data_IF_486707668780
#
_entry.id   IF_486707668780
#
_cell.length_a   1.000
_cell.length_b   1.000
_cell.length_c   1.000
_cell.angle_alpha   90.00
_cell.angle_beta   90.00
_cell.angle_gamma   90.00
#
_symmetry.space_group_name_H-M   'P 1'
#
loop_
_entity.id
_entity.type
_entity.pdbx_description
1 polymer ?
#
# COMPACT_ATOMS: atom_id res chain seq x y z
N UNK A 1 21.95 75.31 0.70
CA UNK A 1 21.16 75.75 1.32
C UNK A 1 19.31 76.27 1.07
N UNK A 2 18.74 75.54 1.65
CA UNK A 2 18.37 75.22 2.89
C UNK A 2 17.12 73.83 2.84
N UNK A 3 17.26 73.16 4.16
CA UNK A 3 16.74 72.39 4.38
C UNK A 3 14.89 73.01 4.67
N UNK A 4 14.21 72.35 4.43
CA UNK A 4 12.91 72.33 5.61
C UNK A 4 12.04 71.33 5.49
N UNK A 5 11.77 70.61 7.25
CA UNK A 5 11.79 69.26 7.66
C UNK A 5 9.63 69.45 7.72
N UNK A 6 9.08 68.79 7.20
CA UNK A 6 7.88 68.89 7.57
C UNK A 6 7.84 67.13 8.45
N UNK A 7 7.60 67.54 9.63
CA UNK A 7 7.28 66.43 10.65
C UNK A 7 5.51 65.84 10.50
N UNK A 8 5.01 64.82 10.33
CA UNK A 8 4.00 64.16 10.84
C UNK A 8 3.81 63.31 11.73
N UNK A 9 3.57 63.81 12.62
CA UNK A 9 3.47 62.69 13.97
C UNK A 9 2.24 61.68 13.49
N UNK A 10 2.89 60.76 14.34
CA UNK A 10 2.12 58.95 14.36
C UNK A 10 2.09 59.23 15.87
N UNK A 11 0.85 58.68 16.22
CA UNK A 11 0.15 58.53 17.62
C UNK A 11 0.66 57.49 17.79
N UNK A 12 1.53 57.17 19.11
CA UNK A 12 1.58 55.43 19.61
C UNK A 12 0.23 54.86 20.15
N UNK A 13 0.34 53.77 19.53
CA UNK A 13 -0.26 52.71 20.42
C UNK A 13 0.21 51.62 20.65
N UNK A 14 1.30 51.05 21.83
CA UNK A 14 2.18 50.51 21.50
C UNK A 14 1.56 49.07 22.18
N UNK A 15 1.30 47.92 21.29
CA UNK A 15 1.56 46.55 21.25
C UNK A 15 2.49 45.93 21.30
N UNK A 16 3.35 45.23 22.11
CA UNK A 16 4.38 44.42 21.96
C UNK A 16 5.23 43.88 20.88
N UNK A 17 6.72 43.62 21.27
CA UNK A 17 8.06 43.66 21.11
C UNK A 17 7.68 42.64 19.40
N UNK A 18 7.61 42.69 18.41
CA UNK A 18 7.99 41.60 17.10
C UNK A 18 9.43 42.02 16.68
N UNK A 19 9.92 41.01 16.31
CA UNK A 19 11.66 41.76 15.89
C UNK A 19 11.27 41.87 14.22
N UNK A 20 11.75 43.20 14.26
CA UNK A 20 11.50 43.88 12.79
C UNK A 20 12.01 43.07 11.33
N UNK A 21 11.20 42.59 10.52
CA UNK A 21 12.18 41.39 9.35
C UNK A 21 12.96 42.22 8.50
N UNK A 22 13.66 41.35 8.18
CA UNK A 22 15.02 42.09 7.34
C UNK A 22 13.78 42.08 5.73
N UNK A 23 13.92 43.42 5.71
CA UNK A 23 13.51 43.37 4.02
C UNK A 23 14.66 43.80 3.68
N UNK A 24 15.24 42.48 3.16
CA UNK A 24 16.23 42.45 1.73
C UNK A 24 16.17 42.56 0.30
N UNK A 25 14.93 43.18 -0.29
CA UNK A 25 14.65 43.55 -1.36
C UNK A 25 13.10 44.08 -1.63
N UNK A 26 12.97 45.28 -1.60
CA UNK A 26 11.83 46.41 -1.55
C UNK A 26 11.59 46.73 -3.80
N UNK A 27 10.56 46.39 -4.30
CA UNK A 27 10.72 46.70 -5.55
C UNK A 27 9.20 47.89 -5.29
N UNK A 28 9.30 49.05 -6.33
CA UNK A 28 8.96 50.41 -6.22
C UNK A 28 7.79 50.48 -7.69
N UNK A 29 7.01 50.42 -7.85
CA UNK A 29 5.84 51.12 -9.20
C UNK A 29 5.48 52.78 -8.83
N UNK A 30 5.78 53.76 -9.75
CA UNK A 30 5.21 55.14 -9.61
C UNK A 30 4.21 54.80 -11.25
N UNK A 31 3.40 56.02 -10.97
CA UNK A 31 2.71 56.27 -12.03
C UNK A 31 3.02 57.49 -13.30
N UNK A 32 2.51 57.44 -14.27
CA UNK A 32 3.40 59.12 -14.88
C UNK A 32 3.20 60.26 -14.41
N UNK A 33 2.67 60.47 -12.80
CA UNK A 33 3.42 61.65 -12.07
C UNK A 33 3.92 61.45 -11.43
N UNK A 34 4.81 60.67 -11.23
CA UNK A 34 5.67 60.04 -10.02
C UNK A 34 5.49 60.02 -8.93
N UNK A 35 3.94 59.46 -8.47
CA UNK A 35 3.35 58.59 -7.43
C UNK A 35 3.13 57.72 -7.34
N UNK A 36 3.90 57.07 -6.08
CA UNK A 36 4.39 55.60 -5.59
C UNK A 36 2.64 55.25 -5.37
N UNK A 37 2.68 54.33 -6.29
CA UNK A 37 1.67 53.30 -6.82
C UNK A 37 1.57 51.89 -5.94
N UNK A 38 2.80 50.95 -6.23
CA UNK A 38 2.75 50.13 -5.65
C UNK A 38 4.36 49.64 -4.96
N UNK A 39 4.17 49.32 -3.63
CA UNK A 39 5.59 48.60 -2.91
C UNK A 39 5.29 46.81 -2.88
N UNK A 40 6.36 46.24 -3.63
CA UNK A 40 5.98 44.39 -3.59
C UNK A 40 7.61 44.70 -2.57
N UNK A 41 7.07 44.17 -1.82
CA UNK A 41 8.38 43.35 -0.85
C UNK A 41 9.00 41.79 -1.04
N UNK A 42 10.11 41.60 -1.00
CA UNK A 42 10.54 40.40 -1.02
C UNK A 42 10.07 38.71 -0.82
N UNK A 43 8.89 38.64 0.45
CA UNK A 43 8.29 37.32 0.51
C UNK A 43 6.97 38.03 -0.11
N UNK A 44 6.58 38.89 -1.28
CA UNK A 44 5.00 38.60 -2.15
C UNK A 44 4.12 39.64 -1.87
N UNK A 45 4.20 39.87 -0.36
CA UNK A 45 2.87 41.44 0.26
C UNK A 45 3.22 41.92 -0.97
N UNK A 46 2.47 43.19 -1.14
CA UNK A 46 2.01 43.94 -2.01
C UNK A 46 1.03 45.01 -1.83
N UNK A 47 1.71 46.27 -1.52
CA UNK A 47 0.85 47.19 -1.12
C UNK A 47 0.55 48.05 -1.94
N UNK A 48 -0.67 48.55 -2.57
CA UNK A 48 -1.41 49.45 -3.44
C UNK A 48 -1.53 50.90 -3.33
N UNK A 49 -2.20 51.80 -3.92
CA UNK A 49 -2.14 53.18 -3.30
C UNK A 49 -2.86 53.74 -4.71
N UNK A 50 -3.83 54.39 -4.19
CA UNK A 50 -5.02 55.14 -5.62
C UNK A 50 -4.74 56.49 -4.62
N UNK A 51 -4.73 57.60 -5.90
CA UNK A 51 -4.90 59.10 -5.37
C UNK A 51 -6.47 59.61 -5.56
N UNK A 52 -7.06 60.00 -4.38
CA UNK A 52 -7.52 60.77 -5.34
C UNK A 52 -7.99 62.28 -6.20
N UNK A 53 -9.19 63.07 -6.22
CA UNK A 53 -8.69 63.67 -7.46
C UNK A 53 -7.97 64.97 -6.44
N UNK A 54 -7.49 65.24 -5.21
CA UNK A 54 -6.89 66.16 -4.50
C UNK A 54 -5.82 65.76 -4.34
N UNK A 55 -5.43 64.50 -4.57
CA UNK A 55 -4.20 64.26 -4.45
C UNK A 55 -3.49 63.25 -3.13
N UNK A 56 -4.80 63.00 -2.11
CA UNK A 56 -4.72 62.36 -1.22
C UNK A 56 -4.24 60.80 -1.71
N UNK A 57 -3.40 60.35 -0.66
CA UNK A 57 -3.01 58.12 -0.98
C UNK A 57 -4.10 57.63 -0.09
N UNK A 58 -4.81 57.12 -0.97
CA UNK A 58 -5.63 56.50 -0.56
C UNK A 58 -5.03 54.58 -0.71
N UNK A 59 -5.04 54.11 0.68
CA UNK A 59 -4.36 52.73 0.40
C UNK A 59 -5.68 51.63 0.27
N UNK A 60 -5.33 51.03 -0.87
CA UNK A 60 -5.92 49.76 -1.30
C UNK A 60 -5.35 48.58 -0.82
N UNK A 61 -5.80 47.79 0.02
CA UNK A 61 -5.39 46.86 0.66
C UNK A 61 -5.82 45.56 -0.69
N UNK A 62 -4.20 45.02 -0.96
CA UNK A 62 -4.17 43.92 -1.44
C UNK A 62 -3.21 42.92 -0.20
N UNK A 63 -3.74 42.85 0.94
CA UNK A 63 -2.69 42.07 1.88
C UNK A 63 -2.89 40.61 1.13
N UNK A 64 -2.00 40.17 0.27
CA UNK A 64 -1.67 38.84 0.40
C UNK A 64 -0.67 38.96 1.43
N UNK A 65 -1.42 37.56 2.57
CA UNK A 65 -1.03 37.39 3.98
C UNK A 65 0.57 37.65 3.56
N UNK A 66 1.40 37.72 4.05
CA UNK A 66 3.06 36.89 4.41
C UNK A 66 3.01 35.54 3.88
N UNK A 67 3.89 34.82 2.91
CA UNK A 67 4.00 33.65 2.80
C UNK A 67 4.18 33.02 4.69
N UNK A 68 3.14 31.50 4.36
CA UNK A 68 3.79 30.95 5.42
C UNK A 68 4.19 29.35 5.19
N UNK A 69 5.47 28.86 5.42
CA UNK A 69 5.67 27.56 5.14
C UNK A 69 4.07 26.41 4.72
N UNK A 70 4.38 25.49 3.96
CA UNK A 70 3.85 24.87 4.03
C UNK A 70 3.33 23.63 5.15
N UNK A 71 2.55 22.72 5.78
CA UNK A 71 2.46 21.81 6.54
C UNK A 71 2.59 20.53 5.86
N UNK A 72 3.53 19.53 6.19
CA UNK A 72 3.60 18.13 5.40
C UNK A 72 3.23 17.05 6.59
N UNK A 73 2.46 16.13 6.27
CA UNK A 73 1.94 15.34 7.60
C UNK A 73 2.35 14.36 7.24
N UNK A 74 2.59 13.01 7.82
CA UNK A 74 3.11 11.74 7.81
C UNK A 74 1.96 10.72 7.01
N UNK A 75 2.84 9.91 6.10
CA UNK A 75 1.88 9.20 5.30
C UNK A 75 2.35 7.85 5.74
N UNK A 76 1.27 7.06 4.88
CA UNK A 76 1.72 5.12 5.28
C UNK A 76 1.07 4.18 4.12
N UNK A 77 1.49 3.17 3.66
CA UNK A 77 1.57 2.81 2.89
C UNK A 77 2.17 0.94 2.58
N UNK A 78 1.21 0.29 2.20
CA UNK A 78 1.81 -1.12 2.25
C UNK A 78 2.04 -2.03 0.71
N UNK A 79 2.90 -2.62 0.74
CA UNK A 79 3.37 -3.25 -0.86
C UNK A 79 3.91 -4.40 -0.70
N UNK A 80 3.24 -5.58 -1.58
CA UNK A 80 3.72 -6.86 -1.18
C UNK A 80 5.72 -6.97 -1.42
N UNK A 81 6.41 -7.72 -1.19
CA UNK A 81 8.31 -7.80 -1.43
C UNK A 81 7.40 -7.93 -3.06
N UNK A 82 8.95 -7.16 -3.55
CA UNK A 82 9.55 -7.40 -4.94
C UNK A 82 8.01 -6.41 -5.62
N UNK A 83 7.30 -5.73 -4.86
CA UNK A 83 5.96 -5.29 -5.41
C UNK A 83 6.71 -3.48 -5.21
N UNK A 84 5.77 -2.37 -6.50
CA UNK A 84 6.06 -1.16 -6.45
C UNK A 84 4.28 -0.79 -6.01
N UNK A 85 4.45 0.46 -5.24
CA UNK A 85 3.32 1.48 -4.91
C UNK A 85 3.57 3.04 -5.02
N UNK A 86 2.85 3.09 -5.51
CA UNK A 86 2.65 5.26 -5.72
C UNK A 86 1.92 5.51 -4.83
N UNK A 87 2.51 6.52 -3.66
CA UNK A 87 1.66 7.19 -2.46
C UNK A 87 1.65 8.56 -3.01
N UNK A 88 0.56 8.77 -2.59
CA UNK A 88 -0.21 10.62 -3.15
C UNK A 88 0.25 10.82 -1.77
N UNK A 89 1.67 11.56 -1.40
CA UNK A 89 1.93 11.59 -0.21
C UNK A 89 1.71 12.95 0.18
N UNK A 90 1.44 14.39 -0.97
CA UNK A 90 0.39 15.58 -0.77
C UNK A 90 -1.00 15.50 -0.86
N UNK A 91 -1.87 14.52 -0.12
CA UNK A 91 -3.43 14.26 -0.54
C UNK A 91 -3.73 14.63 1.31
N UNK A 92 -3.07 14.81 2.29
CA UNK A 92 -2.96 15.39 3.48
C UNK A 92 -2.04 16.72 3.76
N UNK A 93 -1.09 17.28 2.71
CA UNK A 93 -0.10 18.12 3.22
C UNK A 93 -1.36 19.46 2.53
N UNK A 94 -0.97 20.71 3.24
CA UNK A 94 -1.90 22.17 2.90
C UNK A 94 -0.73 22.82 3.04
N UNK A 95 -1.31 24.21 2.58
CA UNK A 95 -0.20 25.32 2.75
C UNK A 95 -1.30 26.40 3.05
N UNK A 96 -0.96 27.28 3.91
CA UNK A 96 -1.77 27.92 4.70
C UNK A 96 -2.43 29.55 3.59
N UNK A 97 -1.46 29.58 2.71
CA UNK A 97 -1.64 30.76 1.56
C UNK A 97 -2.17 29.93 0.26
N UNK A 98 -2.26 28.81 0.72
CA UNK A 98 -3.76 27.66 -0.72
C UNK A 98 -2.45 28.14 -1.78
N UNK A 99 -0.99 27.73 -2.07
CA UNK A 99 0.05 27.55 -2.68
C UNK A 99 -0.18 26.36 -3.44
N UNK A 100 0.40 25.85 -4.79
CA UNK A 100 0.31 24.11 -4.69
C UNK A 100 1.86 23.81 -4.56
N UNK A 101 1.89 23.29 -3.74
CA UNK A 101 2.56 22.36 -3.11
C UNK A 101 3.49 21.28 -4.14
N UNK A 102 5.10 21.17 -4.27
CA UNK A 102 5.25 20.16 -4.78
C UNK A 102 7.02 19.54 -4.16
N UNK A 103 6.78 17.96 -4.67
CA UNK A 103 7.63 17.48 -3.79
C UNK A 103 9.29 18.06 -4.80
N UNK A 104 10.27 18.31 -3.48
CA UNK A 104 11.81 18.92 -4.07
C UNK A 104 12.82 18.03 -3.51
N UNK A 105 12.10 17.20 -2.62
CA UNK A 105 13.52 15.80 -1.95
C UNK A 105 12.95 14.69 -1.76
N UNK A 106 13.33 13.30 -1.63
CA UNK A 106 13.32 12.28 -1.45
C UNK A 106 14.13 11.37 -0.90
N UNK A 107 14.47 11.56 0.38
CA UNK A 107 15.37 10.73 0.66
C UNK A 107 15.17 8.95 0.49
N UNK A 108 16.31 8.12 0.78
CA UNK A 108 16.78 7.06 0.19
C UNK A 108 15.91 6.57 1.85
N UNK A 109 15.55 5.41 0.96
CA UNK A 109 14.76 4.06 2.67
C UNK A 109 15.96 3.92 3.05
N UNK A 110 15.88 2.73 4.26
CA UNK A 110 16.58 1.68 4.45
C UNK A 110 17.01 0.02 3.37
N UNK A 111 16.21 0.11 3.00
CA UNK A 111 16.05 -0.61 1.35
C UNK A 111 14.63 -0.09 0.61
N UNK A 112 14.86 -0.99 -0.73
CA UNK A 112 14.00 -0.62 -1.85
C UNK A 112 14.78 0.86 -2.41
N UNK A 113 13.56 1.26 -3.13
CA UNK A 113 13.81 2.87 -3.73
C UNK A 113 12.52 3.83 -3.87
N UNK A 114 12.62 5.09 -3.68
CA UNK A 114 12.00 6.23 -3.20
C UNK A 114 11.79 7.23 -4.34
N UNK A 115 11.17 7.57 -5.23
CA UNK A 115 11.53 8.42 -6.04
C UNK A 115 10.07 9.02 -6.38
N UNK A 116 10.08 10.42 -6.85
CA UNK A 116 9.49 11.43 -7.05
C UNK A 116 8.67 11.20 -8.67
N UNK A 117 7.96 10.92 -8.75
CA UNK A 117 6.96 10.86 -10.44
C UNK A 117 7.06 12.00 -10.79
N UNK A 118 6.80 12.39 -12.01
CA UNK A 118 6.41 13.21 -13.10
C UNK A 118 5.60 14.13 -12.98
N UNK A 119 5.48 15.94 -12.07
CA UNK A 119 4.70 16.63 -11.97
C UNK A 119 4.77 16.20 -10.55
N UNK A 120 5.36 16.69 -9.76
CA UNK A 120 5.77 15.57 -8.42
C UNK A 120 4.78 16.23 -7.42
N UNK A 121 3.76 15.11 -7.07
CA UNK A 121 3.01 14.92 -6.55
C UNK A 121 2.88 13.45 -5.85
N UNK A 122 3.40 12.56 -6.23
CA UNK A 122 3.56 11.33 -6.07
C UNK A 122 4.54 11.28 -5.51
N UNK A 123 5.04 10.54 -4.93
CA UNK A 123 6.74 9.25 -4.53
C UNK A 123 6.08 8.09 -5.21
N UNK A 124 6.75 6.98 -5.97
CA UNK A 124 6.96 5.61 -6.30
C UNK A 124 8.15 5.25 -5.25
N UNK A 125 7.64 3.65 -4.50
CA UNK A 125 8.27 3.02 -3.66
C UNK A 125 8.30 1.88 -4.06
N UNK A 126 9.63 1.13 -4.46
CA UNK A 126 9.74 -0.03 -5.01
C UNK A 126 10.81 -0.93 -3.88
N UNK A 127 9.80 -2.01 -3.95
CA UNK A 127 9.94 -2.52 -2.10
C UNK A 127 11.18 -3.93 -2.77
N UNK A 128 12.41 -4.39 -1.82
CA UNK A 128 13.19 -5.29 -2.18
C UNK A 128 12.23 -6.95 -1.81
N UNK A 129 12.90 -7.57 -2.21
CA UNK A 129 12.07 -9.11 -1.57
C UNK A 129 11.96 -9.39 -0.01
N UNK A 130 12.73 -8.47 0.03
CA UNK A 130 12.54 -8.87 2.26
C UNK A 130 11.59 -8.34 3.00
N UNK A 131 10.68 -8.71 3.71
CA UNK A 131 9.45 -7.84 4.36
C UNK A 131 10.05 -7.32 5.51
N UNK A 132 9.07 -6.39 5.60
CA UNK A 132 9.18 -5.43 6.96
C UNK A 132 9.16 -4.02 6.73
N UNK A 133 9.12 -3.43 8.00
CA UNK A 133 8.73 -1.82 7.56
C UNK A 133 10.04 -0.93 7.04
N UNK A 134 9.47 0.05 6.61
CA UNK A 134 10.90 0.94 5.18
C UNK A 134 9.98 2.06 6.21
N UNK A 135 11.66 3.20 6.01
CA UNK A 135 11.15 4.80 6.44
C UNK A 135 11.64 5.80 5.13
N UNK A 136 11.42 6.47 5.32
CA UNK A 136 12.00 7.87 3.92
C UNK A 136 11.29 8.75 4.68
N UNK A 137 11.83 9.85 4.25
CA UNK A 137 11.43 11.23 4.21
C UNK A 137 11.10 11.96 3.05
N UNK A 138 9.84 12.96 2.41
CA UNK A 138 9.89 14.13 1.38
C UNK A 138 9.91 15.56 1.99
N UNK A 139 10.22 16.00 1.11
CA UNK A 139 10.16 17.87 1.59
C UNK A 139 9.38 18.05 0.38
N UNK A 140 8.45 19.34 0.84
CA UNK A 140 7.60 19.96 -0.20
C UNK A 140 7.71 21.11 0.20
N UNK A 141 7.27 22.37 -1.22
CA UNK A 141 8.02 24.04 -1.07
C UNK A 141 6.67 24.03 -1.66
N UNK A 142 6.22 25.63 -1.34
CA UNK A 142 5.08 26.31 -1.88
C UNK A 142 5.73 26.59 -2.86
N UNK A 143 6.80 26.83 -3.66
CA UNK A 143 7.26 27.90 -4.44
C UNK A 143 7.67 29.24 -4.19
N UNK A 144 7.25 29.59 -2.71
CA UNK A 144 7.35 30.79 -2.88
C UNK A 144 8.51 30.79 -1.51
N UNK A 145 9.20 30.44 -0.84
CA UNK A 145 10.42 29.70 -0.21
C UNK A 145 9.85 29.62 1.23
N UNK A 146 8.66 29.16 1.44
CA UNK A 146 8.41 28.15 1.94
C UNK A 146 8.71 26.40 2.01
N UNK A 147 9.36 25.75 3.22
CA UNK A 147 9.41 24.52 2.75
C UNK A 147 8.96 23.58 4.36
N UNK A 148 8.51 22.41 3.98
CA UNK A 148 8.18 21.43 5.03
C UNK A 148 8.71 19.57 4.66
N UNK A 149 9.09 19.40 5.69
CA UNK A 149 9.10 17.75 5.68
C UNK A 149 8.64 16.82 6.58
N UNK A 150 8.29 15.17 5.94
CA UNK A 150 7.53 14.82 6.72
C UNK A 150 7.97 13.29 6.55
N UNK A 151 7.44 12.24 7.14
CA UNK A 151 7.99 10.85 6.83
C UNK A 151 7.07 9.73 6.28
N UNK A 152 7.17 9.24 5.43
CA UNK A 152 6.24 8.03 4.82
C UNK A 152 6.60 6.30 5.68
N UNK A 153 6.25 5.58 6.10
CA UNK A 153 6.50 4.57 6.45
C UNK A 153 5.45 3.54 5.35
N UNK A 154 6.92 2.61 4.91
CA UNK A 154 6.11 1.57 4.22
C UNK A 154 5.73 0.37 4.48
N UNK A 155 5.17 -0.74 4.89
CA UNK A 155 5.35 -2.01 5.04
C UNK A 155 5.18 -2.56 4.14
N UNK A 156 6.15 -3.18 4.17
CA UNK A 156 6.33 -4.14 3.12
C UNK A 156 6.07 -6.04 3.71
N UNK A 157 5.15 -6.18 3.23
CA UNK A 157 4.84 -7.85 3.20
C UNK A 157 5.14 -8.92 2.70
N UNK A 158 5.65 -10.16 3.09
CA UNK A 158 5.71 -11.30 2.28
C UNK A 158 5.18 -11.44 1.46
N UNK A 159 5.64 -11.74 -0.18
CA UNK A 159 4.84 -12.71 -0.69
C UNK A 159 4.12 -13.65 -0.19
N UNK A 160 3.04 -14.31 -0.60
CA UNK A 160 2.35 -15.83 -0.23
C UNK A 160 3.29 -16.59 -1.03
N UNK A 161 3.72 -17.61 -0.39
CA UNK A 161 4.43 -18.79 -1.01
C UNK A 161 3.38 -20.14 -1.57
N UNK A 162 3.45 -21.11 -2.23
CA UNK A 162 2.59 -21.91 -2.35
C UNK A 162 2.55 -22.91 -1.38
N UNK A 163 1.67 -23.94 -1.21
CA UNK A 163 1.81 -24.76 -0.36
C UNK A 163 2.76 -26.14 -1.39
N UNK A 164 3.16 -27.00 -0.54
CA UNK A 164 3.72 -28.21 -0.96
C UNK A 164 3.19 -29.52 -0.62
N UNK A 165 2.49 -30.00 -1.93
CA UNK A 165 1.48 -31.45 -1.74
C UNK A 165 2.37 -32.46 -2.10
N UNK A 166 2.47 -33.68 -1.21
CA UNK A 166 3.47 -34.39 -1.01
C UNK A 166 2.34 -35.88 -0.94
N UNK A 167 3.14 -37.56 -1.93
CA UNK A 167 2.72 -38.12 -2.19
C UNK A 167 1.61 -38.90 -1.31
N UNK A 168 1.00 -39.39 -0.84
CA UNK A 168 -0.30 -40.43 -0.08
C UNK A 168 -0.10 -42.18 -0.74
N UNK A 169 0.02 -42.98 0.58
CA UNK A 169 -0.50 -44.51 0.90
C UNK A 169 -1.79 -44.43 1.52
N UNK A 170 -2.62 -44.84 1.28
CA UNK A 170 -3.63 -46.14 1.99
C UNK A 170 -3.70 -47.44 1.50
N UNK A 171 -4.71 -48.24 2.93
CA UNK A 171 -5.30 -49.01 2.52
C UNK A 171 -6.60 -49.22 2.36
N UNK A 172 -7.81 -49.75 2.14
CA UNK A 172 -8.72 -50.05 1.92
C UNK A 172 -9.71 -51.15 1.49
N UNK A 173 -10.75 -51.51 1.96
CA UNK A 173 -11.52 -52.79 1.55
C UNK A 173 -12.65 -52.61 0.84
N UNK A 174 -12.69 -53.31 -0.19
CA UNK A 174 -13.60 -53.79 -1.52
C UNK A 174 -14.92 -52.75 -1.17
N UNK A 175 -15.48 -52.18 -1.75
CA UNK A 175 -16.81 -51.34 -1.56
C UNK A 175 -17.06 -50.29 -0.36
N UNK A 176 -15.81 -50.50 0.11
CA UNK A 176 -16.03 -50.09 1.75
C UNK A 176 -15.45 -48.54 1.61
N UNK A 177 -16.06 -47.14 1.70
CA UNK A 177 -15.79 -45.91 1.98
C UNK A 177 -14.94 -45.88 3.04
N UNK A 178 -13.06 -45.27 2.99
CA UNK A 178 -12.48 -44.54 3.65
C UNK A 178 -12.25 -43.56 3.75
N UNK A 179 -11.99 -42.65 4.89
CA UNK A 179 -11.11 -41.50 4.74
C UNK A 179 -9.67 -41.67 4.96
N UNK A 180 -9.47 -40.84 3.95
CA UNK A 180 -7.45 -40.61 3.88
C UNK A 180 -7.17 -39.01 4.29
N UNK A 181 -6.62 -38.92 4.97
CA UNK A 181 -5.89 -37.64 5.44
C UNK A 181 -4.74 -37.28 4.55
N UNK A 182 -5.33 -36.90 3.66
CA UNK A 182 -4.02 -36.46 2.37
C UNK A 182 -3.29 -34.90 3.18
N UNK A 183 -3.75 -34.12 3.74
CA UNK A 183 -2.62 -33.04 4.34
C UNK A 183 -1.80 -33.14 5.87
N UNK A 184 -2.08 -34.80 6.07
CA UNK A 184 -1.02 -34.61 7.22
C UNK A 184 0.33 -34.89 6.90
N UNK A 185 1.10 -35.06 5.58
CA UNK A 185 2.18 -34.62 5.51
C UNK A 185 2.18 -33.80 4.12
N UNK A 186 1.42 -32.51 3.78
CA UNK A 186 1.53 -31.35 3.04
C UNK A 186 2.51 -30.25 3.78
N UNK A 187 2.38 -29.49 3.52
CA UNK A 187 3.06 -27.95 4.24
C UNK A 187 2.93 -27.15 3.51
N UNK A 188 2.95 -25.82 4.36
CA UNK A 188 2.69 -24.52 3.42
C UNK A 188 4.01 -23.80 4.05
N UNK A 189 4.79 -23.23 3.31
CA UNK A 189 6.30 -21.96 3.88
C UNK A 189 5.41 -21.13 4.99
N UNK A 190 4.59 -20.39 4.67
CA UNK A 190 3.91 -19.40 5.19
C UNK A 190 3.09 -20.08 6.71
N UNK A 191 3.13 -20.95 6.90
CA UNK A 191 2.09 -21.32 7.91
C UNK A 191 0.63 -21.44 7.42
N UNK A 192 0.24 -21.46 6.62
CA UNK A 192 -1.18 -21.16 6.08
C UNK A 192 -2.02 -21.94 6.06
N UNK A 193 -3.22 -22.28 6.36
CA UNK A 193 -4.28 -23.85 6.84
C UNK A 193 -4.45 -24.18 5.44
N UNK A 194 -4.53 -25.28 4.87
CA UNK A 194 -4.31 -25.91 3.92
C UNK A 194 -5.62 -26.62 3.88
N UNK A 195 -6.10 -26.79 2.42
CA UNK A 195 -7.92 -27.31 2.54
C UNK A 195 -7.64 -28.07 0.87
N UNK A 196 -8.22 -28.88 1.10
CA UNK A 196 -8.20 -30.09 -0.73
C UNK A 196 -9.46 -29.10 -1.34
N UNK A 197 -9.21 -28.79 -2.47
CA UNK A 197 -9.98 -27.81 -2.79
C UNK A 197 -10.44 -28.53 -4.45
N UNK A 198 -10.19 -29.83 -5.36
CA UNK A 198 -9.92 -30.66 -6.24
C UNK A 198 -9.43 -31.84 -5.62
N UNK A 199 -10.35 -32.70 -6.38
CA UNK A 199 -10.07 -34.26 -6.47
C UNK A 199 -10.12 -34.84 -8.07
N UNK A 200 -9.21 -35.81 -8.47
CA UNK A 200 -9.21 -36.24 -9.69
C UNK A 200 -9.84 -37.48 -10.06
N UNK A 201 -10.20 -38.01 -11.40
CA UNK A 201 -10.72 -39.39 -11.56
C UNK A 201 -9.93 -40.19 -10.70
N UNK A 202 -10.45 -41.02 -10.00
CA UNK A 202 -9.51 -42.67 -9.63
C UNK A 202 -9.65 -43.45 -11.00
N UNK A 203 -7.89 -44.45 -11.21
CA UNK A 203 -7.97 -44.95 -11.92
C UNK A 203 -9.54 -46.25 -11.84
N UNK A 204 -9.69 -46.46 -10.46
CA UNK A 204 -11.05 -47.44 -10.54
C UNK A 204 -11.91 -46.74 -8.86
N UNK A 205 -13.09 -47.24 -8.72
CA UNK A 205 -14.02 -46.95 -7.70
C UNK A 205 -14.32 -45.23 -8.04
N UNK A 206 -14.41 -44.36 -6.48
CA UNK A 206 -14.74 -43.48 -6.82
C UNK A 206 -14.44 -42.20 -5.19
N UNK A 207 -14.16 -40.88 -5.94
CA UNK A 207 -13.58 -40.19 -4.65
C UNK A 207 -14.11 -38.73 -4.50
N UNK A 208 -14.67 -38.77 -3.23
CA UNK A 208 -14.84 -37.04 -2.86
C UNK A 208 -14.13 -35.67 -1.95
N UNK A 209 -14.43 -34.89 -2.08
CA UNK A 209 -13.92 -33.99 -1.13
C UNK A 209 -14.78 -34.58 0.53
N UNK A 210 -14.06 -34.89 1.78
CA UNK A 210 -14.27 -34.91 3.11
C UNK A 210 -15.10 -33.18 3.37
N UNK A 211 -16.27 -33.36 3.97
CA UNK A 211 -16.89 -32.28 4.85
C UNK A 211 -15.28 -31.32 5.09
N UNK A 212 -15.30 -29.76 4.93
CA UNK A 212 -14.52 -28.99 5.36
C UNK A 212 -13.21 -28.93 4.55
N UNK A 213 -13.07 -29.90 3.56
CA UNK A 213 -11.64 -29.87 2.97
C UNK A 213 -10.49 -30.82 3.60
N UNK A 214 -10.54 -31.37 4.82
CA UNK A 214 -9.44 -31.70 5.57
C UNK A 214 -9.04 -32.86 5.17
N UNK A 215 -9.54 -33.82 4.37
CA UNK A 215 -9.72 -35.02 3.89
C UNK A 215 -10.37 -35.49 2.64
N UNK A 216 -9.95 -36.48 1.78
CA UNK A 216 -10.95 -36.97 1.18
C UNK A 216 -11.70 -38.10 1.68
N UNK A 217 -12.77 -38.88 0.81
CA UNK A 217 -13.84 -40.05 0.89
C UNK A 217 -13.24 -40.87 -0.58
N UNK A 218 -12.91 -42.16 -0.21
CA UNK A 218 -12.46 -43.00 -1.33
C UNK A 218 -13.07 -44.18 -1.12
N UNK A 219 -13.91 -44.48 -2.12
CA UNK A 219 -14.85 -45.69 -2.46
C UNK A 219 -14.21 -46.44 -3.39
N UNK A 220 -13.55 -47.56 -2.97
CA UNK A 220 -12.40 -48.78 -4.02
C UNK A 220 -13.48 -49.38 -4.93
N UNK A 221 -13.01 -49.92 -6.06
CA UNK A 221 -14.10 -50.92 -6.84
C UNK A 221 -13.89 -52.64 -5.94
N UNK A 222 -14.81 -53.57 -6.62
CA UNK A 222 -14.69 -54.51 -5.91
C UNK A 222 -13.74 -55.47 -6.21
N UNK A 223 -12.60 -55.15 -7.09
CA UNK A 223 -11.27 -55.11 -7.53
C UNK A 223 -10.39 -55.34 -6.38
N UNK A 224 -9.45 -56.54 -6.27
CA UNK A 224 -8.25 -56.37 -5.44
C UNK A 224 -7.11 -55.63 -6.48
N UNK A 225 -6.30 -54.40 -5.77
CA UNK A 225 -5.28 -54.10 -6.51
C UNK A 225 -5.11 -52.43 -6.22
N UNK A 226 -3.94 -52.21 -6.97
CA UNK A 226 -3.25 -50.47 -6.72
C UNK A 226 -4.21 -49.81 -7.35
N UNK A 227 -5.12 -48.32 -7.00
CA UNK A 227 -5.55 -47.40 -7.68
C UNK A 227 -4.77 -46.16 -7.19
N UNK A 228 -4.89 -45.18 -8.21
CA UNK A 228 -4.54 -43.86 -7.75
C UNK A 228 -5.29 -42.90 -8.16
N UNK A 229 -5.14 -41.47 -7.76
CA UNK A 229 -5.73 -40.38 -8.13
C UNK A 229 -5.17 -39.18 -7.51
N UNK A 230 -5.65 -38.27 -8.41
CA UNK A 230 -5.34 -36.45 -8.07
C UNK A 230 -5.61 -36.04 -7.01
N UNK A 231 -4.95 -34.84 -6.56
CA UNK A 231 -5.37 -33.90 -5.35
C UNK A 231 -4.70 -32.50 -6.02
N UNK A 232 -5.44 -31.79 -5.78
CA UNK A 232 -5.10 -30.39 -5.36
C UNK A 232 -5.23 -29.57 -3.64
N UNK A 233 -3.97 -29.32 -3.01
CA UNK A 233 -4.46 -28.32 -2.38
C UNK A 233 -4.34 -26.84 -2.56
N UNK A 234 -5.09 -26.15 -1.40
CA UNK A 234 -4.85 -24.39 -1.35
C UNK A 234 -4.82 -23.69 0.06
N UNK A 235 -3.93 -23.02 -0.34
CA UNK A 235 -3.54 -22.29 1.09
C UNK A 235 -4.37 -21.09 1.88
N UNK A 236 -5.88 -20.88 1.10
CA UNK A 236 -6.56 -19.67 1.17
C UNK A 236 -6.00 -18.38 0.55
N UNK A 237 -4.70 -18.41 0.18
CA UNK A 237 -4.23 -17.07 0.04
C UNK A 237 -3.38 -17.00 -1.63
N UNK A 238 -4.24 -17.84 -2.27
CA UNK A 238 -4.18 -17.78 -3.70
C UNK A 238 -2.52 -18.45 -4.14
N UNK A 239 -2.40 -19.45 -3.40
CA UNK A 239 -1.43 -20.53 -3.63
C UNK A 239 -2.04 -21.97 -3.78
N UNK A 240 -1.51 -22.83 -4.41
CA UNK A 240 -2.04 -24.34 -4.92
C UNK A 240 -0.79 -24.94 -5.05
N UNK A 241 -1.18 -26.28 -4.34
CA UNK A 241 -0.13 -27.55 -5.11
C UNK A 241 -1.10 -28.84 -5.08
N UNK A 242 -0.53 -29.58 -5.84
CA UNK A 242 -0.94 -31.55 -6.58
C UNK A 242 -0.16 -31.88 -6.27
N UNK A 243 -0.71 -33.44 -5.90
CA UNK A 243 -0.20 -34.41 -5.48
C UNK A 243 -0.90 -35.76 -5.84
N UNK A 244 -0.59 -36.88 -5.54
CA UNK A 244 -1.61 -38.13 -5.98
C UNK A 244 -1.41 -39.06 -4.62
N UNK A 245 -2.44 -39.82 -4.55
CA UNK A 245 -2.75 -40.58 -3.51
C UNK A 245 -2.60 -42.46 -4.28
N UNK A 246 -2.05 -43.18 -3.51
CA UNK A 246 -1.80 -44.50 -4.21
C UNK A 246 -2.78 -45.21 -3.37
N UNK A 247 -3.94 -46.55 -3.48
CA UNK A 247 -4.44 -47.00 -2.44
C UNK A 247 -4.26 -48.37 -2.63
N UNK A 248 -4.15 -49.32 -2.28
CA UNK A 248 -3.95 -50.72 -1.90
C UNK A 248 -5.45 -51.27 -1.43
N UNK A 249 -5.99 -52.02 -2.24
CA UNK A 249 -7.05 -52.68 -1.93
C UNK A 249 -6.95 -54.00 -2.15
N UNK A 250 -7.13 -54.86 -0.85
CA UNK A 250 -6.98 -56.31 -0.46
C UNK A 250 -8.29 -56.90 -0.80
N UNK A 251 -8.09 -58.10 -1.13
CA UNK A 251 -9.11 -58.90 -1.22
C UNK A 251 -9.77 -59.53 -0.16
N UNK A 252 -11.39 -59.54 -0.11
CA UNK A 252 -11.88 -60.28 0.75
C UNK A 252 -11.49 -61.85 1.16
N UNK A 253 -10.67 -62.02 2.02
CA UNK A 253 -10.36 -63.57 2.45
C UNK A 253 -11.99 -63.79 2.80
N UNK A 254 -12.39 -65.14 1.75
CA UNK A 254 -13.11 -65.78 1.62
C UNK A 254 -13.95 -65.94 0.73
N UNK A 255 -14.58 -65.21 -0.41
CA UNK A 255 -15.48 -65.01 -1.07
C UNK A 255 -14.59 -65.39 -2.69
N UNK A 256 -14.80 -67.04 -3.29
CA UNK A 256 -14.48 -67.25 -4.11
C UNK A 256 -15.92 -68.10 -4.75
N UNK A 257 -16.46 -66.81 -5.34
CA UNK A 257 -17.81 -66.92 -6.26
C UNK A 257 -17.81 -67.93 -7.10
N UNK A 258 -18.68 -69.29 -6.91
CA UNK A 258 -18.86 -70.01 -7.68
C UNK A 258 -20.01 -69.56 -8.92
N UNK A 259 -20.02 -69.52 -10.21
CA UNK A 259 -20.93 -69.54 -11.01
C UNK A 259 -22.21 -69.33 -10.47
N UNK A 260 -23.18 -68.33 -10.21
CA UNK A 260 -24.63 -68.39 -10.34
C UNK A 260 -24.57 -67.80 -8.49
N UNK A 261 -23.88 -67.40 -7.51
CA UNK A 261 -24.51 -67.15 -6.15
C UNK A 261 -23.55 -65.52 -5.51
N UNK A 262 -24.44 -64.80 -5.38
CA UNK A 262 -23.88 -63.70 -4.41
C UNK A 262 -22.79 -64.51 -3.36
N UNK A 263 -22.02 -63.32 -2.85
CA UNK A 263 -21.38 -63.39 -2.19
C UNK A 263 -22.12 -62.88 -0.65
N UNK A 264 -22.33 -64.06 0.31
CA UNK A 264 -22.84 -64.07 1.86
C UNK A 264 -21.55 -63.84 2.91
N UNK A 265 -22.02 -62.45 3.37
CA UNK A 265 -20.68 -62.55 4.91
C UNK A 265 -20.82 -62.81 5.44
N UNK A 266 -20.21 -64.18 5.96
CA UNK A 266 -20.26 -64.81 7.04
C UNK A 266 -20.20 -63.58 8.64
N UNK A 267 -20.81 -64.18 9.22
CA UNK A 267 -21.05 -63.42 10.32
C UNK A 267 -19.82 -63.66 11.45
#
# INVERSE_FOLDING_TARGET
MARMRFAAAFAALALAVSPTPSFADVAYVYDSAGRLIKVTYSNGVSISYRYDASGNRQVITSEQAPNQPPVAVADSASVAASGTVDISVLANDSDPNGNTLTITNVSSPSAGTATALTGPTRIRYVATAAAGTRTFTYTISDGQGGTASATVTVTVTSSNQPPVANPDTASATPFSSTSIMVLANDTDPDNNTLTVTAVGTPTGGSVSIGSGGGYVVYTPPGTPGTYTFGYTISDGAGGTASSTVTVYVESLEGCVPEPGQQCEIQP
#
